data_IF_410407309732
#
_entry.id   IF_410407309732
#
_cell.length_a   1.000
_cell.length_b   1.000
_cell.length_c   1.000
_cell.angle_alpha   90.00
_cell.angle_beta   90.00
_cell.angle_gamma   90.00
#
_symmetry.space_group_name_H-M   'P 1'
#
loop_
_entity.id
_entity.type
_entity.pdbx_description
1 polymer ?
#
# COMPACT_ATOMS: atom_id res chain seq x y z
N UNK A 1 -4.08 69.06 -14.94
CA UNK A 1 -4.79 68.07 -15.40
C UNK A 1 -4.08 66.59 -15.77
N UNK A 2 -4.51 65.97 -14.97
CA UNK A 2 -5.26 64.15 -15.36
C UNK A 2 -4.39 63.73 -16.29
N UNK A 3 -3.70 62.63 -15.76
CA UNK A 3 -3.80 60.72 -16.12
C UNK A 3 -3.38 60.61 -17.07
N UNK A 4 -2.44 59.53 -17.60
CA UNK A 4 -2.50 58.36 -17.22
C UNK A 4 -0.69 57.47 -17.63
N UNK A 5 -0.44 56.38 -16.18
CA UNK A 5 -0.26 55.19 -16.37
C UNK A 5 0.24 54.52 -17.62
N UNK A 6 1.03 53.67 -17.52
CA UNK A 6 1.88 52.10 -18.02
C UNK A 6 2.86 51.92 -17.77
N UNK A 7 3.23 51.26 -16.38
CA UNK A 7 3.10 49.63 -15.87
C UNK A 7 3.18 48.54 -17.08
N UNK A 8 4.53 48.42 -16.52
CA UNK A 8 5.18 46.84 -16.53
C UNK A 8 5.92 46.40 -16.14
N UNK A 9 5.67 46.18 -14.62
CA UNK A 9 6.65 45.40 -13.85
C UNK A 9 5.51 43.86 -14.33
N UNK A 10 6.85 42.71 -15.00
CA UNK A 10 6.53 41.60 -15.23
C UNK A 10 6.92 41.11 -13.92
N UNK A 11 5.91 40.65 -12.89
CA UNK A 11 5.79 39.67 -11.58
C UNK A 11 5.33 38.60 -12.18
N UNK A 12 6.81 37.66 -12.76
CA UNK A 12 6.89 36.28 -12.48
C UNK A 12 6.87 35.73 -11.40
N UNK A 13 5.45 34.90 -11.29
CA UNK A 13 4.85 34.20 -10.19
C UNK A 13 5.67 32.89 -10.76
N UNK A 14 6.10 32.19 -9.85
CA UNK A 14 6.66 31.16 -9.53
C UNK A 14 5.39 30.27 -9.33
N UNK A 15 4.79 30.16 -10.40
CA UNK A 15 3.74 29.25 -9.89
C UNK A 15 4.16 27.86 -10.07
N UNK A 16 4.67 27.18 -8.01
CA UNK A 16 5.04 25.88 -8.00
C UNK A 16 3.93 25.28 -8.73
N UNK A 17 3.94 24.40 -9.77
CA UNK A 17 2.62 23.19 -9.49
C UNK A 17 2.60 22.36 -8.30
N UNK A 18 2.05 22.92 -7.54
CA UNK A 18 1.77 21.48 -6.32
C UNK A 18 0.94 20.58 -7.16
N UNK A 19 1.73 19.30 -7.76
CA UNK A 19 1.55 18.41 -8.04
C UNK A 19 0.89 17.69 -7.07
N UNK A 20 -0.40 18.00 -6.92
CA UNK A 20 -0.83 17.33 -5.59
C UNK A 20 -0.73 15.80 -5.85
N UNK A 21 -0.77 15.34 -4.69
CA UNK A 21 -0.25 13.92 -4.79
C UNK A 21 -1.41 12.72 -5.42
N UNK A 22 -1.84 11.72 -6.36
CA UNK A 22 -2.55 11.37 -6.49
C UNK A 22 -3.35 10.63 -5.31
N UNK A 23 -4.73 10.73 -5.07
CA UNK A 23 -5.26 9.81 -4.27
C UNK A 23 -4.48 8.27 -3.72
N UNK A 24 -4.97 7.82 -3.16
CA UNK A 24 -4.11 5.82 -3.18
C UNK A 24 -4.78 5.23 -4.01
N UNK A 25 -6.27 5.53 -4.48
CA UNK A 25 -7.16 4.59 -4.99
C UNK A 25 -7.09 4.75 -6.63
N UNK A 26 -6.12 5.67 -6.95
CA UNK A 26 -6.27 6.32 -8.85
C UNK A 26 -4.46 5.61 -8.40
N UNK A 27 -3.45 5.21 -7.73
CA UNK A 27 -2.64 4.68 -8.17
C UNK A 27 -3.32 3.22 -7.96
N UNK A 28 -4.27 2.52 -8.07
CA UNK A 28 -4.31 1.12 -8.24
C UNK A 28 -4.58 0.97 -9.43
N UNK A 29 -4.53 -0.25 -9.85
CA UNK A 29 -4.37 -0.95 -11.44
C UNK A 29 -5.95 -0.94 -11.61
N UNK A 30 -6.53 -1.10 -12.91
CA UNK A 30 -8.03 -1.29 -13.21
C UNK A 30 -8.54 -2.68 -13.04
N UNK A 31 -7.54 -3.73 -12.83
CA UNK A 31 -8.22 -4.89 -12.50
C UNK A 31 -7.91 -5.18 -11.07
N UNK A 32 -8.06 -4.17 -10.05
CA UNK A 32 -8.30 -4.12 -8.49
C UNK A 32 -10.03 -4.64 -8.52
N UNK A 33 -10.30 -5.89 -8.06
CA UNK A 33 -11.68 -6.54 -7.83
C UNK A 33 -12.15 -6.17 -6.02
N UNK A 34 -11.61 -5.50 -4.98
CA UNK A 34 -11.65 -5.05 -3.86
C UNK A 34 -10.66 -4.23 -3.89
N UNK A 35 -11.42 -2.97 -3.03
CA UNK A 35 -10.76 -2.07 -2.58
C UNK A 35 -11.24 -1.32 -0.99
N UNK A 36 -10.59 -1.28 -0.66
CA UNK A 36 -10.51 -0.46 1.21
C UNK A 36 -9.73 0.72 1.55
N UNK A 37 -10.30 1.57 0.98
CA UNK A 37 -9.64 2.80 1.26
C UNK A 37 -10.36 4.00 2.52
N UNK A 38 -8.85 4.65 3.29
CA UNK A 38 -9.42 5.66 4.43
C UNK A 38 -8.65 6.45 4.48
N UNK A 39 -9.49 7.59 4.65
CA UNK A 39 -8.65 8.84 5.15
C UNK A 39 -7.12 9.12 6.00
N UNK A 40 -7.34 8.03 7.04
CA UNK A 40 -6.62 7.81 8.24
C UNK A 40 -6.55 6.12 8.78
N UNK A 41 -5.48 5.83 9.42
CA UNK A 41 -5.45 4.39 9.93
C UNK A 41 -6.65 4.43 11.10
N UNK A 42 -6.68 5.47 11.77
CA UNK A 42 -7.93 5.53 12.88
C UNK A 42 -9.55 4.65 12.47
N UNK A 43 -9.69 5.03 11.20
CA UNK A 43 -11.17 4.98 10.29
C UNK A 43 -10.79 4.06 10.06
N UNK A 44 -9.29 3.32 9.43
CA UNK A 44 -9.47 2.19 8.80
C UNK A 44 -9.49 0.71 9.91
N UNK A 45 -8.83 0.80 10.94
CA UNK A 45 -9.06 0.29 11.85
C UNK A 45 -10.27 -0.04 12.73
N UNK A 46 -10.75 1.18 12.47
CA UNK A 46 -12.91 1.38 12.98
C UNK A 46 -13.25 -0.05 12.40
N UNK A 47 -13.35 0.53 10.91
CA UNK A 47 -13.98 0.09 9.64
C UNK A 47 -13.28 -1.62 9.28
N UNK A 48 -12.27 -1.93 9.44
CA UNK A 48 -11.57 -3.27 8.73
C UNK A 48 -12.34 -4.55 10.09
N UNK A 49 -11.96 -4.00 11.12
CA UNK A 49 -11.83 -5.20 12.43
C UNK A 49 -13.55 -5.57 12.38
N UNK A 50 -14.40 -4.27 13.06
CA UNK A 50 -15.68 -4.66 13.69
C UNK A 50 -16.70 -3.43 13.07
N UNK A 51 -16.20 -3.11 11.70
CA UNK A 51 -17.24 -2.30 10.63
C UNK A 51 -17.64 -2.68 9.45
N UNK A 52 -18.24 -1.65 8.89
CA UNK A 52 -18.72 -2.01 7.73
C UNK A 52 -18.63 -2.97 6.75
N UNK A 53 -17.40 -2.58 6.37
CA UNK A 53 -16.41 -3.18 5.36
C UNK A 53 -15.59 -4.68 6.25
N UNK A 54 -15.21 -4.57 7.03
CA UNK A 54 -14.75 -6.02 8.03
C UNK A 54 -16.37 -7.00 7.55
N UNK A 55 -17.49 -6.93 8.44
CA UNK A 55 -18.91 -6.98 7.95
C UNK A 55 -19.41 -7.82 6.68
N UNK A 56 -19.07 -6.65 5.85
CA UNK A 56 -19.25 -7.11 4.14
C UNK A 56 -18.16 -8.29 3.90
N UNK A 57 -17.53 -8.18 4.26
CA UNK A 57 -15.98 -9.33 3.81
C UNK A 57 -16.47 -10.61 4.75
N UNK A 58 -17.11 -10.44 5.71
CA UNK A 58 -17.30 -11.19 6.40
C UNK A 58 -18.87 -11.99 5.90
N UNK A 59 -19.54 -11.58 5.56
CA UNK A 59 -20.54 -11.48 5.31
C UNK A 59 -20.83 -12.97 4.20
N UNK A 60 -22.28 -13.61 4.25
CA UNK A 60 -22.48 -14.68 3.72
C UNK A 60 -22.37 -14.57 1.99
N UNK A 61 -22.61 -13.34 1.64
CA UNK A 61 -22.84 -13.30 0.20
C UNK A 61 -21.43 -13.49 -0.38
N UNK A 62 -20.36 -12.68 0.34
CA UNK A 62 -19.03 -12.71 0.30
C UNK A 62 -18.66 -13.82 0.19
N UNK A 63 -19.26 -15.06 1.10
CA UNK A 63 -18.58 -16.23 1.07
C UNK A 63 -18.08 -17.13 -0.47
N UNK A 64 -18.27 -16.66 -1.19
CA UNK A 64 -17.82 -17.90 -2.55
C UNK A 64 -17.06 -16.42 -3.07
N UNK A 65 -17.08 -15.10 -2.99
CA UNK A 65 -15.82 -14.60 -3.40
C UNK A 65 -14.61 -14.69 -2.58
N UNK A 66 -14.69 -14.67 -1.55
CA UNK A 66 -13.60 -14.94 -0.76
C UNK A 66 -12.84 -16.32 -0.51
N UNK A 67 -13.59 -17.52 -0.55
CA UNK A 67 -13.16 -18.48 -1.21
C UNK A 67 -12.60 -18.80 -2.07
N UNK A 68 -12.99 -17.95 -3.58
CA UNK A 68 -12.04 -18.17 -4.61
C UNK A 68 -10.99 -17.22 -4.24
N UNK A 69 -11.02 -15.83 -3.81
CA UNK A 69 -9.75 -15.48 -3.42
C UNK A 69 -8.44 -16.46 -2.55
N UNK A 70 -9.34 -16.54 -1.13
CA UNK A 70 -8.54 -17.27 -0.48
C UNK A 70 -7.65 -18.76 -1.27
N UNK A 71 -8.76 -19.09 -2.04
CA UNK A 71 -8.10 -20.34 -2.69
C UNK A 71 -6.82 -19.84 -3.40
N UNK A 72 -6.77 -18.95 -4.18
CA UNK A 72 -5.37 -18.09 -5.07
C UNK A 72 -4.38 -18.05 -3.88
N UNK A 73 -4.97 -17.58 -2.65
CA UNK A 73 -3.78 -17.60 -2.20
C UNK A 73 -3.46 -19.18 -1.34
N UNK A 74 -2.13 -19.01 -0.94
CA UNK A 74 -1.55 -20.59 0.20
C UNK A 74 -2.55 -20.30 1.28
N UNK A 75 -3.01 -19.26 1.69
CA UNK A 75 -3.77 -18.91 2.94
C UNK A 75 -4.78 -17.75 3.11
N UNK A 76 -5.78 -17.39 4.11
CA UNK A 76 -6.68 -16.40 3.75
C UNK A 76 -6.28 -15.51 4.50
N UNK A 77 -5.88 -14.21 2.82
CA UNK A 77 -5.43 -13.11 3.13
C UNK A 77 -6.16 -12.21 4.57
N UNK A 78 -7.10 -11.91 4.90
CA UNK A 78 -7.04 -11.30 5.58
C UNK A 78 -8.02 -11.27 6.82
N UNK A 79 -8.14 -13.19 7.23
CA UNK A 79 -8.52 -13.49 8.89
C UNK A 79 -6.96 -12.73 9.39
N UNK A 80 -6.25 -13.29 9.26
CA UNK A 80 -4.64 -13.20 9.54
C UNK A 80 -3.76 -12.85 9.45
N UNK A 81 -3.35 -11.32 8.96
CA UNK A 81 -2.36 -10.32 8.49
C UNK A 81 -1.60 -10.89 9.64
N UNK A 82 -1.79 -10.08 10.54
CA UNK A 82 -0.67 -10.58 12.28
C UNK A 82 0.23 -12.28 12.07
N UNK A 83 -0.72 -13.27 11.97
CA UNK A 83 0.28 -14.19 11.80
C UNK A 83 0.88 -15.31 10.63
N UNK A 84 0.10 -14.40 9.22
CA UNK A 84 0.32 -14.79 8.28
C UNK A 84 1.67 -13.85 8.23
N UNK A 85 1.91 -12.37 8.10
CA UNK A 85 3.33 -11.96 7.71
C UNK A 85 4.03 -11.36 9.24
N UNK A 86 3.14 -11.33 10.51
CA UNK A 86 3.84 -11.12 11.58
C UNK A 86 3.65 -9.72 11.94
N UNK A 87 2.78 -8.68 11.39
CA UNK A 87 2.55 -7.41 10.92
C UNK A 87 1.72 -6.89 12.12
N UNK A 88 2.20 -5.91 13.20
CA UNK A 88 1.03 -5.76 14.22
C UNK A 88 0.73 -4.51 13.52
N UNK A 89 -0.39 -4.25 14.06
CA UNK A 89 -1.24 -3.61 13.52
C UNK A 89 -1.18 -1.87 13.92
N UNK A 90 -0.34 -2.49 15.04
CA UNK A 90 0.33 -1.06 15.81
C UNK A 90 1.59 -0.49 15.19
N UNK A 91 2.34 -1.13 14.36
CA UNK A 91 3.77 -0.88 13.66
C UNK A 91 2.99 0.28 12.87
N UNK A 92 1.77 0.00 12.27
CA UNK A 92 1.51 0.94 11.15
C UNK A 92 0.98 2.10 10.97
N UNK A 93 -0.10 1.90 12.64
CA UNK A 93 -0.76 3.40 13.15
C UNK A 93 0.53 4.48 13.39
N UNK A 94 1.63 4.18 14.06
CA UNK A 94 2.64 4.79 14.24
C UNK A 94 3.49 5.73 12.84
N UNK A 95 3.46 4.51 11.51
CA UNK A 95 3.86 5.55 10.72
C UNK A 95 2.75 6.21 10.01
N UNK A 96 1.34 5.73 9.83
CA UNK A 96 0.40 6.26 9.29
C UNK A 96 0.38 8.02 9.52
N UNK A 97 -0.03 9.09 8.72
CA UNK A 97 0.20 10.35 8.39
C UNK A 97 -0.75 11.36 7.77
N UNK A 98 -1.87 10.33 7.08
CA UNK A 98 -2.59 10.48 5.99
C UNK A 98 -3.12 8.78 5.47
N UNK A 99 -3.87 8.67 4.09
CA UNK A 99 -4.79 8.16 3.27
C UNK A 99 -4.09 6.95 3.72
N UNK A 100 -4.92 5.56 3.49
CA UNK A 100 -4.40 4.16 3.95
C UNK A 100 -5.47 3.66 2.91
N UNK A 101 -4.74 2.31 2.56
CA UNK A 101 -5.80 1.77 1.57
C UNK A 101 -5.02 -0.04 1.18
N UNK A 102 -6.12 -0.85 1.11
CA UNK A 102 -5.80 -2.15 0.69
C UNK A 102 -6.63 -2.16 -0.28
N UNK A 103 -5.69 -2.94 -0.92
CA UNK A 103 -6.49 -3.73 -2.26
C UNK A 103 -6.09 -5.18 -2.43
N UNK A 104 -7.29 -5.82 -3.16
CA UNK A 104 -7.24 -6.96 -3.79
C UNK A 104 -7.03 -6.98 -5.49
N UNK A 105 -5.80 -7.21 -6.45
CA UNK A 105 -5.91 -7.43 -8.17
C UNK A 105 -6.06 -9.09 -8.54
N UNK A 106 -6.99 -8.62 -9.38
CA UNK A 106 -7.04 -9.87 -10.13
C UNK A 106 -5.86 -10.33 -10.61
N UNK A 107 -5.55 -11.84 -10.71
CA UNK A 107 -3.99 -12.47 -11.41
C UNK A 107 -4.50 -12.11 -12.77
N UNK A 108 -3.18 -12.11 -13.58
CA UNK A 108 -3.57 -12.13 -15.25
C UNK A 108 -4.31 -13.47 -15.69
N UNK A 109 -4.49 -14.13 -14.93
CA UNK A 109 -5.09 -15.49 -15.74
C UNK A 109 -6.02 -16.21 -14.81
N UNK A 110 -6.78 -16.70 -15.07
CA UNK A 110 -7.38 -17.65 -13.36
C UNK A 110 -6.17 -18.61 -12.69
N UNK A 111 -5.59 -19.29 -13.32
CA UNK A 111 -4.69 -19.81 -12.19
C UNK A 111 -3.62 -18.98 -11.47
N UNK A 112 -3.56 -17.96 -12.10
CA UNK A 112 -2.50 -16.88 -11.49
C UNK A 112 -3.12 -16.52 -9.86
N UNK A 113 -1.88 -16.89 -8.52
CA UNK A 113 -2.54 -16.01 -7.58
C UNK A 113 -2.66 -14.45 -7.82
N UNK A 114 -3.88 -14.09 -6.88
CA UNK A 114 -4.30 -12.29 -7.17
C UNK A 114 -3.10 -11.54 -6.42
N UNK A 115 -3.23 -10.56 -6.48
CA UNK A 115 -2.38 -9.54 -5.88
C UNK A 115 -3.11 -8.99 -5.05
N UNK A 116 -2.26 -8.52 -4.01
CA UNK A 116 -2.34 -8.10 -2.60
C UNK A 116 -1.64 -6.86 -2.35
N UNK A 117 -1.95 -5.48 -2.45
CA UNK A 117 -1.10 -4.41 -1.83
C UNK A 117 -1.74 -3.58 -0.35
N UNK A 118 -1.06 -3.18 -0.09
CA UNK A 118 -1.20 -2.16 1.40
C UNK A 118 -0.37 -0.66 1.04
N UNK A 119 -1.20 0.00 1.16
CA UNK A 119 -0.31 1.56 1.03
C UNK A 119 -1.02 2.50 1.86
N UNK A 120 0.02 2.65 2.64
CA UNK A 120 -0.16 4.27 3.83
C UNK A 120 0.70 5.47 3.55
N UNK A 121 0.21 6.31 3.83
CA UNK A 121 0.74 7.71 3.09
C UNK A 121 1.44 7.77 5.08
N UNK A 122 2.79 7.94 5.15
CA UNK A 122 3.58 8.12 6.40
C UNK A 122 3.95 9.73 6.33
N UNK A 123 3.64 10.66 5.26
CA UNK A 123 3.79 11.96 4.54
C UNK A 123 5.38 12.27 5.03
N UNK A 124 5.50 13.01 6.06
CA UNK A 124 6.78 13.52 6.06
C UNK A 124 7.58 12.47 6.96
N UNK A 125 7.25 11.64 8.14
CA UNK A 125 7.58 10.41 8.75
C UNK A 125 8.40 9.32 8.62
N UNK A 126 9.35 9.97 7.19
CA UNK A 126 10.10 8.96 6.14
C UNK A 126 10.98 8.13 7.24
N UNK A 127 11.95 8.49 8.08
CA UNK A 127 12.71 8.06 9.08
C UNK A 127 11.88 6.94 10.19
N UNK A 128 10.79 7.48 10.49
CA UNK A 128 10.07 5.95 11.24
C UNK A 128 9.74 5.34 9.86
N UNK A 129 9.05 5.68 9.06
CA UNK A 129 8.63 4.42 8.15
C UNK A 129 9.80 3.19 8.11
N UNK A 130 11.21 3.95 7.68
CA UNK A 130 12.34 3.25 7.06
C UNK A 130 12.30 2.44 8.98
N UNK A 131 12.17 3.02 9.75
CA UNK A 131 12.63 2.23 11.32
C UNK A 131 11.42 1.09 11.12
N UNK A 132 10.55 1.39 10.86
CA UNK A 132 9.04 0.17 11.02
C UNK A 132 9.32 -0.83 10.59
N UNK A 133 9.94 -0.89 8.74
CA UNK A 133 10.25 -1.77 7.55
C UNK A 133 11.16 -2.98 8.48
N UNK A 134 12.25 -1.95 8.74
CA UNK A 134 13.55 -2.69 9.64
C UNK A 134 12.97 -3.59 10.87
N UNK A 135 12.05 -3.37 11.58
CA UNK A 135 11.36 -4.01 12.46
C UNK A 135 10.62 -5.34 12.12
N UNK A 136 9.51 -4.87 11.34
CA UNK A 136 8.93 -5.76 10.18
C UNK A 136 9.95 -7.30 9.63
N UNK A 137 11.06 -6.79 9.40
CA UNK A 137 11.89 -7.66 8.81
C UNK A 137 12.80 -7.90 10.03
N UNK A 138 13.04 -7.71 11.06
CA UNK A 138 13.29 -8.22 12.57
C UNK A 138 12.15 -9.67 12.86
N UNK A 139 11.21 -8.72 13.29
CA UNK A 139 10.56 -9.84 13.59
C UNK A 139 10.06 -11.07 12.75
N UNK A 140 10.24 -10.94 11.73
CA UNK A 140 10.08 -12.02 10.70
C UNK A 140 11.18 -12.98 10.87
N UNK A 141 12.34 -12.37 10.95
CA UNK A 141 13.52 -13.15 10.92
C UNK A 141 13.49 -13.73 12.39
N UNK A 142 13.30 -13.46 13.50
CA UNK A 142 12.75 -13.73 14.86
C UNK A 142 11.95 -15.06 15.26
N UNK A 143 11.25 -15.12 13.83
CA UNK A 143 10.17 -16.23 14.41
C UNK A 143 11.11 -17.15 12.94
N UNK A 144 12.35 -17.26 12.63
CA UNK A 144 13.05 -18.72 12.23
C UNK A 144 13.10 -18.63 10.84
N UNK A 145 11.76 -17.35 10.15
CA UNK A 145 11.65 -16.98 9.12
C UNK A 145 12.85 -16.26 7.59
N UNK A 146 13.20 -16.48 6.56
CA UNK A 146 14.36 -15.85 5.92
C UNK A 146 13.46 -14.66 5.14
N UNK A 147 14.49 -13.59 4.69
CA UNK A 147 14.51 -12.47 3.94
C UNK A 147 14.93 -12.56 2.86
N UNK A 148 14.97 -11.48 1.57
CA UNK A 148 15.86 -11.41 0.92
C UNK A 148 15.76 -10.08 0.68
N UNK A 149 16.91 -9.18 0.13
CA UNK A 149 16.28 -7.81 -0.52
C UNK A 149 16.54 -7.61 -1.65
N UNK A 150 15.55 -6.92 -2.26
CA UNK A 150 15.50 -6.96 -3.75
C UNK A 150 15.07 -5.74 -4.28
N UNK A 151 15.16 -5.18 -5.75
CA UNK A 151 14.76 -4.14 -6.25
C UNK A 151 13.33 -4.60 -7.08
N UNK A 152 12.43 -2.95 -6.81
CA UNK A 152 11.16 -2.96 -7.92
C UNK A 152 11.36 -1.29 -8.22
N UNK A 153 11.26 -1.38 -9.50
CA UNK A 153 10.96 0.02 -9.71
C UNK A 153 12.58 0.69 -9.64
N UNK A 154 13.56 0.02 -9.47
CA UNK A 154 14.67 0.78 -9.14
C UNK A 154 14.88 1.28 -7.48
N UNK A 155 13.76 0.59 -6.69
CA UNK A 155 13.58 0.83 -5.39
C UNK A 155 13.86 -0.25 -4.44
N UNK A 156 14.77 0.12 -3.15
CA UNK A 156 14.90 -1.16 -2.25
C UNK A 156 13.71 -1.58 -1.32
N UNK A 157 13.67 -3.18 -1.80
CA UNK A 157 12.97 -4.01 -0.66
C UNK A 157 13.05 -5.40 -0.18
N UNK A 158 12.52 -5.33 0.60
CA UNK A 158 12.60 -6.33 1.08
C UNK A 158 11.75 -7.88 1.29
N UNK A 159 11.93 -8.38 0.73
CA UNK A 159 10.88 -10.03 0.34
C UNK A 159 11.20 -10.82 1.66
N UNK A 160 10.03 -10.87 2.30
CA UNK A 160 9.44 -11.88 3.20
C UNK A 160 9.44 -13.10 2.72
N UNK A 161 10.24 -14.05 2.67
CA UNK A 161 10.37 -15.40 2.62
C UNK A 161 9.17 -16.51 3.73
N UNK A 162 8.17 -17.42 3.34
CA UNK A 162 7.20 -17.78 3.54
C UNK A 162 7.98 -19.52 4.19
N UNK A 163 7.28 -20.03 4.76
CA UNK A 163 7.65 -21.65 5.27
C UNK A 163 7.70 -22.61 3.67
N UNK A 164 7.24 -22.09 2.58
CA UNK A 164 7.40 -23.10 1.21
C UNK A 164 8.60 -22.44 0.91
N UNK A 165 9.58 -21.73 1.23
CA UNK A 165 10.33 -20.98 0.63
C UNK A 165 10.03 -20.02 -0.44
N UNK A 166 9.28 -19.60 -0.91
CA UNK A 166 8.71 -18.43 -2.04
C UNK A 166 8.27 -17.51 -0.88
N UNK A 167 8.81 -16.33 -2.16
CA UNK A 167 8.79 -14.77 -2.03
C UNK A 167 6.48 -14.67 -1.12
N UNK A 168 6.22 -14.25 -0.37
CA UNK A 168 5.15 -14.11 -0.21
C UNK A 168 4.54 -12.73 0.15
N UNK A 169 5.70 -11.50 0.37
CA UNK A 169 5.55 -10.31 0.66
C UNK A 169 6.58 -9.44 0.69
N UNK A 170 6.40 -8.56 -0.46
CA UNK A 170 7.47 -7.64 -0.65
C UNK A 170 7.04 -6.22 0.45
N UNK A 171 8.04 -5.57 1.28
CA UNK A 171 7.95 -4.34 1.93
C UNK A 171 9.31 -3.56 1.14
N UNK A 172 8.44 -2.04 1.09
CA UNK A 172 9.58 -1.02 0.91
C UNK A 172 8.54 0.08 1.30
N UNK A 173 9.14 1.26 -0.15
CA UNK A 173 8.83 2.79 0.58
C UNK A 173 9.12 3.43 -0.95
N UNK A 174 8.43 4.31 -1.34
CA UNK A 174 8.87 5.54 -2.12
C UNK A 174 8.29 7.12 -1.62
N UNK A 175 9.36 7.54 -1.27
CA UNK A 175 9.34 8.56 -0.31
C UNK A 175 8.73 8.69 1.18
N UNK A 176 7.37 9.40 1.59
CA UNK A 176 6.55 8.94 2.36
C UNK A 176 5.43 7.94 2.14
N UNK A 177 5.81 6.98 1.07
CA UNK A 177 4.57 6.34 0.65
C UNK A 177 4.94 5.08 1.43
N UNK A 178 4.40 4.72 2.26
CA UNK A 178 4.88 2.94 2.60
C UNK A 178 4.01 1.89 1.37
N UNK A 179 4.61 0.34 0.86
CA UNK A 179 4.50 0.22 -0.10
C UNK A 179 4.13 -1.32 0.38
N UNK A 180 3.53 -2.26 0.42
CA UNK A 180 3.70 -3.66 0.66
C UNK A 180 2.90 -4.72 -0.59
N UNK A 181 3.26 -5.81 -0.79
CA UNK A 181 2.30 -6.46 -2.05
C UNK A 181 3.35 -7.53 -2.13
N UNK A 182 2.56 -8.99 -2.31
CA UNK A 182 2.94 -10.15 -2.58
C UNK A 182 3.50 -10.64 -4.39
N UNK A 183 3.32 -9.44 -5.32
CA UNK A 183 3.74 -9.37 -6.97
C UNK A 183 4.75 -8.04 -7.07
N UNK A 184 5.63 -8.23 -7.77
CA UNK A 184 6.45 -7.19 -7.80
C UNK A 184 6.10 -6.39 -9.09
N UNK A 185 5.51 -6.82 -9.86
CA UNK A 185 5.06 -6.54 -10.88
C UNK A 185 3.86 -5.50 -10.86
N UNK A 186 2.91 -5.45 -10.42
CA UNK A 186 2.10 -5.22 -9.78
C UNK A 186 2.94 -3.71 -8.84
N UNK A 187 3.47 -4.22 -7.91
CA UNK A 187 4.48 -3.17 -7.00
C UNK A 187 5.25 -2.05 -7.87
N UNK A 188 5.89 -2.09 -9.08
CA UNK A 188 6.07 -1.62 -9.97
C UNK A 188 5.52 -0.83 -11.08
N UNK A 189 4.43 -1.30 -11.10
CA UNK A 189 3.60 -0.74 -11.61
C UNK A 189 3.15 0.70 -11.09
N UNK A 190 2.97 0.39 -9.49
CA UNK A 190 1.90 1.61 -9.20
C UNK A 190 3.41 2.50 -8.76
N UNK A 191 4.46 2.10 -8.45
CA UNK A 191 5.77 2.69 -8.44
C UNK A 191 5.43 3.72 -9.35
N UNK A 192 5.24 3.70 -10.87
CA UNK A 192 5.61 4.33 -12.16
C UNK A 192 4.29 5.44 -11.72
N UNK A 193 2.92 4.64 -12.06
CA UNK A 193 1.60 5.64 -11.46
C UNK A 193 2.06 6.82 -10.83
N UNK A 194 3.00 6.22 -9.59
CA UNK A 194 2.73 7.43 -8.74
C UNK A 194 4.18 8.33 -9.22
N UNK A 195 4.93 8.13 -9.92
CA UNK A 195 6.03 8.64 -10.24
C UNK A 195 5.20 9.81 -11.53
N UNK A 196 4.02 9.38 -11.68
CA UNK A 196 3.67 10.50 -13.21
C UNK A 196 4.30 9.70 -14.08
N UNK A 197 4.50 8.32 -14.37
CA UNK A 197 5.51 8.14 -15.59
C UNK A 197 3.98 6.88 -16.14
#
# INVERSE_FOLDING_TARGET
MKKLLFSSLIAFSLMQAIFAAPALQDLLPAETVFLAAFPDYASADRNLKSGVIGGLWNSAEMKSFRVKIEKGFEDDILGNIKERFGLEIKEFEEIANGPVAFAIVQGKSPEAEPGFLVLIDAGKKTFTLSRTISRLERNWKKNGRKVSRTSVGGKKFISLIGSSGKQVLHLGREKGLFLAGNDKDLLEDLIERNSGK
#
